data_IF_320527581903
#
_entry.id   IF_320527581903
#
_cell.length_a   1.000
_cell.length_b   1.000
_cell.length_c   1.000
_cell.angle_alpha   90.00
_cell.angle_beta   90.00
_cell.angle_gamma   90.00
#
_symmetry.space_group_name_H-M   'P 1'
#
loop_
_entity.id
_entity.type
_entity.pdbx_description
1 polymer ?
#
# COMPACT_ATOMS: atom_id res chain seq x y z
N UNK A 1 -61.33 54.87 -10.05
CA UNK A 1 -60.64 54.18 -8.94
C UNK A 1 -60.39 52.89 -9.84
N UNK A 2 -59.87 52.74 -11.22
CA UNK A 2 -59.57 51.76 -12.18
C UNK A 2 -57.88 51.82 -12.21
N UNK A 3 -57.31 52.86 -12.07
CA UNK A 3 -56.28 53.21 -12.37
C UNK A 3 -54.52 52.78 -11.49
N UNK A 4 -55.08 53.02 -10.24
CA UNK A 4 -54.58 52.31 -8.93
C UNK A 4 -53.94 50.86 -9.00
N UNK A 5 -54.93 49.96 -9.45
CA UNK A 5 -55.07 48.26 -9.47
C UNK A 5 -53.69 47.77 -10.69
N UNK A 6 -53.89 48.73 -11.77
CA UNK A 6 -52.94 48.22 -12.51
C UNK A 6 -51.45 48.38 -12.18
N UNK A 7 -51.10 49.73 -10.96
CA UNK A 7 -50.02 49.76 -10.92
C UNK A 7 -49.28 49.06 -9.96
N UNK A 8 -50.39 48.75 -8.98
CA UNK A 8 -49.88 47.86 -7.71
C UNK A 8 -49.85 46.28 -8.18
N UNK A 9 -50.55 45.89 -9.50
CA UNK A 9 -50.17 44.34 -10.03
C UNK A 9 -48.50 44.67 -10.62
N UNK A 10 -48.12 45.77 -11.22
CA UNK A 10 -46.79 46.11 -11.62
C UNK A 10 -45.84 45.91 -11.00
N UNK A 11 -46.14 46.96 -9.78
CA UNK A 11 -45.09 46.07 -8.55
C UNK A 11 -44.67 44.75 -7.99
N UNK A 12 -46.21 44.30 -7.62
CA UNK A 12 -45.92 43.15 -7.33
C UNK A 12 -45.34 42.15 -8.03
N UNK A 13 -45.34 42.04 -9.28
CA UNK A 13 -44.80 40.99 -10.45
C UNK A 13 -43.19 41.77 -10.48
N UNK A 14 -42.88 43.37 -10.51
CA UNK A 14 -41.45 43.51 -9.84
C UNK A 14 -40.63 42.52 -8.81
N UNK A 15 -41.85 42.92 -7.47
CA UNK A 15 -40.89 42.47 -6.12
C UNK A 15 -40.77 40.95 -6.48
N UNK A 16 -41.66 39.85 -7.20
CA UNK A 16 -41.32 38.75 -7.69
C UNK A 16 -40.74 38.35 -8.55
N UNK A 17 -40.11 39.18 -9.34
CA UNK A 17 -39.14 38.61 -10.20
C UNK A 17 -38.14 38.77 -9.85
N UNK A 18 -37.41 40.11 -8.79
CA UNK A 18 -37.00 40.40 -8.55
C UNK A 18 -36.24 39.45 -7.17
N UNK A 19 -37.15 38.95 -6.23
CA UNK A 19 -36.63 38.13 -5.66
C UNK A 19 -36.65 36.46 -6.13
N UNK A 20 -37.52 36.29 -7.24
CA UNK A 20 -37.24 35.00 -7.98
C UNK A 20 -35.38 35.44 -8.71
N UNK A 21 -34.81 36.06 -8.90
CA UNK A 21 -33.65 36.87 -9.83
C UNK A 21 -32.92 36.87 -8.59
N UNK A 22 -33.31 36.61 -7.68
CA UNK A 22 -32.00 36.90 -6.00
C UNK A 22 -31.73 34.83 -5.62
N UNK A 23 -32.88 34.59 -6.12
CA UNK A 23 -33.46 32.93 -5.37
C UNK A 23 -32.44 31.90 -6.66
N UNK A 24 -32.80 32.52 -7.90
CA UNK A 24 -32.06 31.95 -9.09
C UNK A 24 -30.41 32.17 -8.57
N UNK A 25 -30.38 33.45 -8.75
CA UNK A 25 -28.53 34.02 -8.65
C UNK A 25 -28.06 32.99 -7.45
N UNK A 26 -28.35 32.67 -6.22
CA UNK A 26 -28.06 31.79 -5.69
C UNK A 26 -27.66 30.80 -5.69
N UNK A 27 -28.89 30.47 -6.43
CA UNK A 27 -28.58 28.85 -6.78
C UNK A 27 -27.70 28.65 -7.83
N UNK A 28 -27.56 29.84 -9.22
CA UNK A 28 -26.43 29.40 -9.72
C UNK A 28 -24.68 29.57 -9.01
N UNK A 29 -24.67 30.49 -7.98
CA UNK A 29 -23.85 30.73 -7.33
C UNK A 29 -23.30 29.13 -6.48
N UNK A 30 -24.44 28.02 -5.88
CA UNK A 30 -23.64 27.06 -5.77
C UNK A 30 -23.75 26.33 -6.44
N UNK A 31 -24.17 26.34 -7.36
CA UNK A 31 -24.65 25.04 -8.57
C UNK A 31 -22.67 25.27 -9.59
N UNK A 32 -22.25 26.75 -9.57
CA UNK A 32 -20.59 26.99 -9.93
C UNK A 32 -19.88 26.33 -8.92
N UNK A 33 -19.80 26.62 -7.63
CA UNK A 33 -19.23 26.02 -6.82
C UNK A 33 -18.97 24.97 -6.60
N UNK A 34 -19.82 23.84 -6.79
CA UNK A 34 -20.13 22.48 -6.83
C UNK A 34 -19.66 21.85 -7.61
N UNK A 35 -19.64 22.37 -8.97
CA UNK A 35 -18.67 21.96 -10.24
C UNK A 35 -17.61 22.23 -10.17
N UNK A 36 -16.98 23.35 -9.96
CA UNK A 36 -15.61 23.72 -9.78
C UNK A 36 -14.91 22.80 -8.34
N UNK A 37 -15.58 22.18 -7.52
CA UNK A 37 -15.11 21.46 -6.38
C UNK A 37 -15.06 19.98 -6.91
N UNK A 38 -16.02 19.53 -7.67
CA UNK A 38 -16.16 17.97 -8.37
C UNK A 38 -14.99 17.95 -9.27
N UNK A 39 -14.43 19.19 -9.87
CA UNK A 39 -13.57 19.18 -10.66
C UNK A 39 -12.17 19.03 -9.94
N UNK A 40 -11.82 20.17 -8.73
CA UNK A 40 -10.96 20.02 -8.00
C UNK A 40 -10.45 18.18 -7.40
N UNK A 41 -11.62 17.60 -6.78
CA UNK A 41 -11.99 16.30 -6.15
C UNK A 41 -11.25 15.40 -7.20
N UNK A 42 -11.44 15.06 -8.27
CA UNK A 42 -11.31 14.08 -9.47
C UNK A 42 -9.41 14.67 -9.98
N UNK A 43 -9.18 15.67 -10.03
CA UNK A 43 -7.73 16.05 -10.10
C UNK A 43 -6.74 15.62 -8.83
N UNK A 44 -7.25 15.59 -7.72
CA UNK A 44 -6.55 15.01 -6.31
C UNK A 44 -7.02 13.60 -6.65
N UNK A 45 -8.03 13.10 -7.02
CA UNK A 45 -8.32 11.66 -6.80
C UNK A 45 -7.23 11.12 -8.22
N UNK A 46 -7.07 11.54 -9.37
CA UNK A 46 -6.21 11.06 -10.39
C UNK A 46 -4.53 11.06 -9.61
N UNK A 47 -4.22 12.32 -9.26
CA UNK A 47 -2.87 12.63 -8.24
C UNK A 47 -2.76 11.20 -7.14
N UNK A 48 -3.64 10.86 -6.48
CA UNK A 48 -3.24 10.21 -5.26
C UNK A 48 -3.33 8.66 -6.28
N UNK A 49 -3.95 7.98 -7.30
CA UNK A 49 -3.52 7.17 -8.16
C UNK A 49 -2.49 7.22 -8.77
N UNK A 50 -1.82 7.97 -9.12
CA UNK A 50 -0.62 8.11 -9.69
C UNK A 50 0.64 7.99 -8.68
N UNK A 51 0.22 8.44 -7.52
CA UNK A 51 1.40 8.08 -6.36
C UNK A 51 1.28 6.68 -5.73
N UNK A 52 0.25 6.09 -5.37
CA UNK A 52 -0.33 4.70 -5.50
C UNK A 52 0.24 4.11 -6.65
N UNK A 53 0.53 3.96 -7.60
CA UNK A 53 0.56 3.39 -8.82
C UNK A 53 2.34 3.34 -8.68
N UNK A 54 3.06 4.88 -8.88
CA UNK A 54 4.47 4.39 -8.24
C UNK A 54 4.62 3.99 -7.29
N UNK A 55 4.19 4.21 -6.05
CA UNK A 55 4.54 3.15 -4.84
C UNK A 55 4.54 1.56 -5.17
N UNK A 56 3.23 1.53 -5.46
CA UNK A 56 3.42 -0.01 -6.34
C UNK A 56 4.58 -0.83 -6.59
N UNK A 57 4.45 0.29 -7.88
CA UNK A 57 5.48 -0.26 -9.28
C UNK A 57 7.25 0.13 -8.20
N UNK A 58 7.92 0.75 -7.54
CA UNK A 58 8.82 0.20 -6.54
C UNK A 58 8.68 -0.43 -5.90
N UNK A 59 7.69 -1.12 -4.73
CA UNK A 59 7.78 -2.28 -4.49
C UNK A 59 7.88 -3.21 -5.32
N UNK A 60 7.44 -3.44 -6.29
CA UNK A 60 6.96 -4.70 -6.84
C UNK A 60 8.54 -4.69 -7.19
N UNK A 61 9.14 -3.95 -7.78
CA UNK A 61 10.70 -3.43 -8.65
C UNK A 61 11.48 -4.51 -7.19
N UNK A 62 11.37 -3.50 -6.10
CA UNK A 62 11.88 -4.46 -4.96
C UNK A 62 12.16 -5.94 -4.82
N UNK A 63 10.52 -6.45 -4.90
CA UNK A 63 10.42 -7.49 -4.38
C UNK A 63 11.26 -8.45 -5.78
N UNK A 64 10.97 -8.23 -6.95
CA UNK A 64 11.89 -8.62 -7.81
C UNK A 64 13.38 -8.72 -8.02
N UNK A 65 14.18 -7.90 -6.84
CA UNK A 65 15.29 -7.74 -6.87
C UNK A 65 15.72 -8.68 -5.54
N UNK A 66 14.93 -9.00 -4.49
CA UNK A 66 15.17 -9.57 -3.75
C UNK A 66 15.01 -10.48 -3.31
N UNK A 67 13.85 -11.29 -4.32
CA UNK A 67 13.66 -12.78 -4.24
C UNK A 67 14.51 -14.14 -5.10
N UNK A 68 15.17 -13.41 -5.83
CA UNK A 68 16.41 -14.68 -6.01
C UNK A 68 17.20 -14.92 -5.31
N UNK A 69 17.69 -13.62 -4.93
CA UNK A 69 18.36 -13.25 -3.34
C UNK A 69 17.67 -14.76 -1.95
N UNK A 70 16.77 -14.43 -1.84
CA UNK A 70 16.31 -15.01 -0.46
C UNK A 70 16.37 -16.62 -1.12
N UNK A 71 15.75 -16.74 -2.57
CA UNK A 71 16.67 -18.03 -3.12
C UNK A 71 17.26 -18.32 -2.74
N UNK A 72 18.63 -17.66 -3.32
CA UNK A 72 19.32 -18.01 -2.92
C UNK A 72 19.90 -18.38 -1.62
N UNK A 73 20.11 -18.05 -0.46
CA UNK A 73 19.49 -17.81 0.88
C UNK A 73 19.05 -19.38 0.79
N UNK A 74 18.09 -19.36 0.56
CA UNK A 74 17.27 -20.78 1.18
C UNK A 74 17.70 -21.72 0.77
N UNK A 75 18.95 -21.80 -0.51
CA UNK A 75 19.66 -23.10 -1.14
C UNK A 75 20.53 -23.00 -0.33
N UNK A 76 21.68 -21.60 0.34
CA UNK A 76 22.22 -21.76 1.21
C UNK A 76 22.08 -22.68 2.93
N UNK A 77 21.13 -22.49 3.09
CA UNK A 77 20.81 -23.01 4.60
C UNK A 77 20.07 -24.41 4.08
N UNK A 78 19.31 -25.16 2.61
CA UNK A 78 18.94 -25.89 2.39
C UNK A 78 20.56 -27.03 2.48
N UNK A 79 21.69 -26.50 1.74
CA UNK A 79 22.68 -27.35 2.19
C UNK A 79 23.53 -27.25 2.76
N UNK A 80 23.40 -26.29 3.72
CA UNK A 80 24.06 -26.51 5.66
C UNK A 80 23.14 -27.55 6.33
N UNK A 81 21.84 -27.23 5.92
CA UNK A 81 21.11 -28.95 6.76
C UNK A 81 21.61 -30.30 6.62
N UNK A 82 22.22 -30.43 5.13
CA UNK A 82 22.17 -31.75 4.53
C UNK A 82 24.22 -32.01 4.97
N UNK A 83 24.29 -31.01 5.04
CA UNK A 83 26.05 -31.24 5.77
C UNK A 83 26.52 -30.56 6.73
N UNK A 84 25.58 -30.33 7.79
CA UNK A 84 25.96 -29.84 9.06
C UNK A 84 27.49 -29.30 9.32
N UNK A 85 28.09 -28.48 9.76
CA UNK A 85 28.89 -27.81 10.50
C UNK A 85 29.03 -28.20 12.00
N UNK A 86 30.39 -28.96 12.50
CA UNK A 86 30.52 -28.88 13.94
C UNK A 86 31.04 -27.86 14.61
N UNK A 87 30.58 -27.21 15.32
CA UNK A 87 30.96 -26.22 16.03
C UNK A 87 31.21 -26.38 17.37
N UNK A 88 32.53 -26.01 17.99
CA UNK A 88 33.03 -26.15 19.10
C UNK A 88 32.80 -24.64 20.09
N UNK A 89 32.11 -23.58 19.56
CA UNK A 89 32.09 -22.31 20.01
C UNK A 89 30.75 -21.69 19.19
N UNK A 90 29.50 -21.03 20.17
CA UNK A 90 28.87 -20.12 19.97
C UNK A 90 28.90 -19.48 19.45
N UNK A 91 30.12 -18.37 19.23
CA UNK A 91 30.34 -17.33 18.18
C UNK A 91 30.08 -17.65 16.92
N UNK A 92 31.28 -19.14 16.46
CA UNK A 92 31.81 -19.60 15.05
C UNK A 92 30.44 -19.91 14.75
N UNK A 93 29.12 -20.79 15.59
CA UNK A 93 28.16 -20.65 14.94
C UNK A 93 26.91 -19.89 14.52
N UNK A 94 27.16 -18.37 15.44
CA UNK A 94 26.43 -17.65 14.95
C UNK A 94 26.86 -16.45 13.46
N UNK A 95 28.31 -16.60 13.75
CA UNK A 95 29.11 -16.42 12.30
C UNK A 95 28.81 -17.29 11.11
N UNK A 96 28.46 -18.84 11.45
CA UNK A 96 28.32 -19.44 9.64
C UNK A 96 26.64 -18.85 9.75
N UNK A 97 25.97 -18.68 10.61
CA UNK A 97 24.65 -18.43 10.27
C UNK A 97 24.30 -17.30 9.53
N UNK A 98 24.95 -16.26 9.92
CA UNK A 98 25.26 -14.75 9.43
C UNK A 98 25.54 -15.28 7.97
N UNK A 99 26.81 -15.80 7.75
CA UNK A 99 27.52 -16.19 6.27
C UNK A 99 26.20 -16.65 5.06
N UNK A 100 25.11 -17.65 5.72
CA UNK A 100 23.92 -17.95 4.78
C UNK A 100 23.56 -16.80 4.21
N UNK A 101 23.70 -15.25 4.55
CA UNK A 101 22.98 -14.47 4.06
C UNK A 101 24.05 -13.35 4.04
N UNK A 102 25.09 -13.45 3.52
CA UNK A 102 25.99 -11.97 3.45
C UNK A 102 25.85 -10.61 3.60
N UNK A 103 24.39 -10.28 2.52
CA UNK A 103 23.81 -9.21 2.41
C UNK A 103 22.89 -8.65 3.08
N UNK A 104 22.19 -9.69 4.55
CA UNK A 104 21.17 -9.49 5.43
C UNK A 104 19.60 -10.06 4.67
N UNK A 105 18.70 -10.36 5.28
CA UNK A 105 17.07 -10.18 4.82
C UNK A 105 16.62 -8.89 3.94
N UNK A 106 16.92 -7.83 4.91
CA UNK A 106 16.19 -6.46 4.35
C UNK A 106 17.31 -5.40 3.68
N UNK A 107 17.21 -5.31 2.54
CA UNK A 107 18.26 -4.55 1.65
C UNK A 107 17.51 -2.97 1.52
N UNK A 108 16.19 -2.78 1.37
CA UNK A 108 15.69 -1.37 1.32
C UNK A 108 14.26 -1.88 2.19
N UNK A 109 13.25 -1.32 1.92
CA UNK A 109 12.09 -1.11 2.77
C UNK A 109 10.99 -0.86 2.32
N UNK A 110 9.88 -2.06 1.76
CA UNK A 110 8.53 -1.55 1.37
C UNK A 110 7.90 -0.12 1.55
N UNK A 111 7.41 -0.14 0.89
CA UNK A 111 7.03 1.38 0.76
C UNK A 111 5.38 1.41 1.00
N UNK A 112 4.80 2.54 1.71
CA UNK A 112 3.53 2.40 2.66
C UNK A 112 3.02 3.83 2.58
N UNK A 113 3.47 5.14 2.08
CA UNK A 113 3.68 6.07 2.32
C UNK A 113 2.60 7.16 1.70
N UNK A 114 2.16 6.60 0.43
CA UNK A 114 1.07 7.22 -0.44
C UNK A 114 -0.11 6.72 -0.03
N UNK A 115 -0.04 5.20 0.52
CA UNK A 115 -1.27 4.95 1.31
C UNK A 115 -1.68 4.98 2.41
N UNK A 116 -0.83 5.59 3.14
CA UNK A 116 -0.98 5.97 4.64
C UNK A 116 -1.38 7.82 4.25
N UNK A 117 -1.01 8.53 3.26
CA UNK A 117 -1.37 10.05 2.67
C UNK A 117 -2.44 9.78 2.39
N UNK A 118 -3.19 8.40 1.46
CA UNK A 118 -4.86 8.91 0.85
C UNK A 118 -5.15 8.34 2.18
N UNK A 119 -5.46 7.82 2.78
CA UNK A 119 -6.11 7.50 4.10
C UNK A 119 -6.35 8.62 4.91
N UNK A 120 -5.51 9.67 5.23
CA UNK A 120 -5.14 10.57 6.07
C UNK A 120 -6.39 11.53 5.31
N UNK A 121 -5.99 11.83 3.74
CA UNK A 121 -6.21 13.11 2.95
C UNK A 121 -7.59 13.34 2.78
N UNK A 122 -8.57 12.58 3.31
CA UNK A 122 -9.94 12.69 3.26
C UNK A 122 -10.56 12.07 1.37
N UNK A 123 -9.86 11.95 0.53
CA UNK A 123 -9.43 11.94 -1.07
C UNK A 123 -10.09 10.37 -1.10
N UNK A 124 -9.85 9.73 -0.38
CA UNK A 124 -10.54 8.11 -0.44
C UNK A 124 -12.58 8.04 -0.18
N UNK A 125 -13.10 9.23 0.26
CA UNK A 125 -14.27 9.25 0.29
C UNK A 125 -14.79 9.50 -1.55
N UNK A 126 -14.20 10.45 -2.34
CA UNK A 126 -14.05 10.01 -3.42
C UNK A 126 -13.81 9.05 -4.62
N UNK A 127 -12.99 8.10 -4.26
CA UNK A 127 -12.86 6.68 -4.64
C UNK A 127 -14.05 5.83 -4.39
N UNK A 128 -14.21 4.78 -5.61
CA UNK A 128 -15.08 3.14 -5.78
C UNK A 128 -14.36 2.96 -4.18
N UNK A 129 -15.59 2.48 -3.35
CA UNK A 129 -14.89 1.92 -2.41
C UNK A 129 -14.51 0.11 -2.81
N UNK A 130 -14.33 -0.50 -4.07
CA UNK A 130 -13.82 -1.55 -3.84
C UNK A 130 -12.38 -1.52 -4.44
N UNK A 131 -12.18 -0.30 -5.10
CA UNK A 131 -10.86 -0.18 -4.77
C UNK A 131 -10.34 0.79 -3.78
N UNK A 132 -10.54 1.55 -2.97
CA UNK A 132 -10.26 1.24 -1.07
C UNK A 132 -9.77 0.17 -0.82
N UNK A 133 -10.91 -0.64 -0.93
CA UNK A 133 -11.00 -2.04 -0.34
C UNK A 133 -9.81 -3.25 -0.74
N UNK A 134 -9.34 -2.87 -2.33
CA UNK A 134 -8.65 -3.65 -2.62
C UNK A 134 -7.08 -3.43 -2.30
N UNK A 135 -6.81 -2.02 -2.18
CA UNK A 135 -5.57 -0.86 -2.34
C UNK A 135 -5.49 -1.44 -0.51
N UNK A 136 -6.54 -1.18 0.53
CA UNK A 136 -6.42 -1.63 1.82
C UNK A 136 -6.14 -3.07 2.21
N UNK A 137 -6.83 -4.33 0.98
CA UNK A 137 -6.35 -6.13 1.10
C UNK A 137 -5.11 -5.73 0.94
N UNK A 138 -4.31 -5.25 -0.09
CA UNK A 138 -3.20 -5.50 -0.71
C UNK A 138 -2.10 -4.93 0.23
N UNK A 139 -2.25 -3.77 0.98
CA UNK A 139 -1.17 -3.14 1.77
C UNK A 139 -1.33 -3.68 3.37
N UNK A 140 -2.54 -3.93 3.75
CA UNK A 140 -2.78 -5.55 4.48
C UNK A 140 -1.59 -6.84 4.32
N UNK A 141 -2.16 -7.48 3.63
CA UNK A 141 -1.09 -8.79 3.14
C UNK A 141 0.54 -8.34 2.60
N UNK A 142 1.22 -7.08 2.32
CA UNK A 142 2.24 -6.63 2.51
C UNK A 142 2.89 -6.80 3.68
N UNK A 143 2.14 -6.22 4.87
CA UNK A 143 2.25 -6.49 6.56
C UNK A 143 2.36 -7.43 7.24
N UNK A 144 1.34 -8.24 7.18
CA UNK A 144 0.94 -9.47 7.66
C UNK A 144 1.66 -10.79 7.07
N UNK A 145 2.40 -10.78 5.70
CA UNK A 145 3.13 -11.33 5.50
C UNK A 145 4.50 -11.59 5.57
N UNK A 146 4.84 -10.64 4.12
CA UNK A 146 6.37 -10.32 3.87
C UNK A 146 6.74 -9.97 5.04
N UNK A 147 6.67 -8.59 5.78
CA UNK A 147 7.15 -7.75 6.87
C UNK A 147 7.23 -8.46 8.46
N UNK A 148 5.88 -9.38 8.33
CA UNK A 148 5.93 -10.26 9.59
C UNK A 148 6.51 -11.19 9.46
N UNK A 149 6.89 -12.12 8.00
CA UNK A 149 8.22 -13.23 8.45
C UNK A 149 9.14 -12.59 8.38
N UNK A 150 9.68 -11.63 7.85
CA UNK A 150 11.33 -11.31 7.32
C UNK A 150 11.28 -10.82 8.85
N UNK A 151 10.26 -10.37 9.98
CA UNK A 151 10.70 -9.80 11.09
C UNK A 151 11.06 -11.36 12.19
N UNK A 152 9.91 -12.08 11.80
CA UNK A 152 10.00 -13.70 12.38
C UNK A 152 11.33 -14.07 12.17
N UNK A 153 11.48 -13.93 10.86
CA UNK A 153 13.31 -14.34 10.77
C UNK A 153 14.33 -13.87 11.11
N UNK A 154 14.30 -12.11 11.64
CA UNK A 154 15.04 -11.89 12.48
C UNK A 154 15.35 -12.34 13.81
N UNK A 155 13.67 -12.35 14.50
CA UNK A 155 13.52 -12.92 16.10
C UNK A 155 14.80 -14.59 16.35
N UNK A 156 14.61 -15.31 15.20
CA UNK A 156 15.13 -16.58 15.25
C UNK A 156 16.94 -15.91 15.48
N UNK A 157 17.34 -15.25 14.51
CA UNK A 157 18.82 -14.79 14.05
C UNK A 157 19.22 -14.09 15.47
N UNK A 158 18.30 -13.37 16.32
CA UNK A 158 18.67 -12.39 17.52
C UNK A 158 18.54 -13.10 18.76
N UNK A 159 17.55 -14.14 18.69
CA UNK A 159 17.34 -15.03 19.69
C UNK A 159 18.79 -15.72 20.62
N UNK A 160 18.51 -15.33 21.72
CA UNK A 160 19.54 -16.33 22.68
C UNK A 160 20.03 -18.16 21.99
N UNK A 161 18.52 -18.25 22.36
CA UNK A 161 18.30 -20.02 21.83
C UNK A 161 19.67 -20.57 20.60
N UNK A 162 19.24 -20.09 19.51
CA UNK A 162 19.80 -20.19 18.42
C UNK A 162 21.34 -20.14 17.84
N UNK A 163 21.62 -19.70 18.75
CA UNK A 163 23.38 -19.78 19.05
C UNK A 163 24.08 -20.78 20.12
N UNK A 164 22.81 -21.46 20.37
CA UNK A 164 23.71 -22.96 21.52
C UNK A 164 23.30 -23.76 20.53
N UNK A 165 25.17 -24.15 20.80
CA UNK A 165 25.60 -25.12 20.08
C UNK A 165 24.49 -26.51 19.41
N UNK A 166 23.47 -27.16 20.59
CA UNK A 166 22.58 -27.83 20.44
C UNK A 166 21.73 -27.74 19.71
N UNK A 167 21.28 -26.37 19.11
CA UNK A 167 20.51 -26.07 18.25
C UNK A 167 20.59 -25.82 16.98
N UNK A 168 21.83 -26.04 16.12
CA UNK A 168 21.71 -25.50 15.14
C UNK A 168 20.85 -26.24 14.02
N UNK A 169 20.84 -27.34 13.89
CA UNK A 169 19.83 -27.92 13.02
C UNK A 169 18.62 -27.36 13.08
N UNK A 170 17.97 -27.34 14.35
CA UNK A 170 16.51 -26.55 14.54
C UNK A 170 16.66 -25.29 13.82
N UNK A 171 17.60 -24.53 14.31
CA UNK A 171 17.65 -23.24 13.85
C UNK A 171 17.75 -23.52 12.43
N UNK A 172 18.32 -24.10 11.79
CA UNK A 172 18.44 -24.35 9.96
C UNK A 172 17.11 -24.43 9.60
N UNK A 173 16.38 -25.54 10.00
CA UNK A 173 14.95 -26.17 9.73
C UNK A 173 14.13 -24.84 9.87
N UNK A 174 13.86 -24.28 10.88
CA UNK A 174 13.28 -22.81 11.26
C UNK A 174 13.32 -21.60 9.81
N UNK A 175 14.38 -21.39 9.82
CA UNK A 175 14.95 -20.52 8.84
C UNK A 175 14.40 -21.11 7.51
N UNK A 176 15.04 -22.64 7.09
CA UNK A 176 14.39 -22.93 5.71
C UNK A 176 12.81 -22.92 5.44
N UNK A 177 11.86 -23.35 6.46
CA UNK A 177 10.73 -22.70 6.10
C UNK A 177 10.21 -21.42 6.56
N UNK A 178 10.63 -20.40 7.29
CA UNK A 178 10.69 -19.35 7.15
C UNK A 178 10.95 -18.53 5.38
N UNK A 179 11.84 -19.24 5.38
CA UNK A 179 12.31 -18.49 3.58
C UNK A 179 11.97 -19.24 2.53
N UNK A 180 10.76 -20.70 2.58
CA UNK A 180 10.14 -21.18 1.72
C UNK A 180 8.86 -20.24 1.95
N UNK A 181 8.48 -20.01 3.04
CA UNK A 181 7.35 -19.10 2.97
C UNK A 181 7.14 -17.82 2.50
N UNK A 182 8.59 -17.16 2.72
CA UNK A 182 9.10 -15.71 2.67
C UNK A 182 9.10 -16.11 0.74
N UNK A 183 9.55 -17.05 0.38
CA UNK A 183 9.71 -16.58 -1.36
C UNK A 183 8.52 -17.02 -2.16
N UNK A 184 7.75 -17.63 -1.59
CA UNK A 184 6.15 -17.55 -2.23
C UNK A 184 5.20 -16.57 -1.82
N UNK A 185 5.48 -16.12 -0.49
CA UNK A 185 4.58 -14.77 -0.21
C UNK A 185 5.20 -13.52 -1.46
N UNK A 186 6.69 -13.31 -1.34
CA UNK A 186 6.97 -12.52 -2.37
C UNK A 186 6.41 -12.85 -3.94
N UNK A 187 6.59 -13.90 -4.18
CA UNK A 187 6.03 -14.56 -5.66
C UNK A 187 4.41 -13.66 -5.96
N UNK A 188 3.65 -14.33 -5.23
CA UNK A 188 2.41 -13.85 -4.68
C UNK A 188 2.18 -12.16 -4.41
N UNK A 189 2.71 -11.82 -3.83
CA UNK A 189 2.86 -10.51 -4.03
C UNK A 189 3.37 -9.25 -5.28
N UNK A 190 4.26 -10.05 -5.67
CA UNK A 190 4.50 -9.32 -7.45
C UNK A 190 3.60 -9.26 -7.97
N UNK A 191 2.44 -10.79 -8.39
CA UNK A 191 1.60 -10.65 -8.95
C UNK A 191 0.46 -9.79 -8.51
N UNK A 192 0.15 -9.73 -7.39
CA UNK A 192 -0.51 -8.80 -6.90
C UNK A 192 -0.73 -7.50 -6.92
N UNK A 193 0.80 -6.53 -6.70
CA UNK A 193 1.44 -5.59 -7.18
C UNK A 193 0.88 -4.78 -8.42
N UNK A 194 1.31 -6.25 -9.58
CA UNK A 194 1.30 -6.23 -11.30
C UNK A 194 -0.04 -6.15 -11.54
N UNK A 195 -1.54 -6.64 -11.06
CA UNK A 195 -3.02 -6.59 -11.49
C UNK A 195 -3.33 -5.33 -10.87
N UNK A 196 -2.87 -5.28 -9.21
CA UNK A 196 -3.31 -3.62 -8.73
C UNK A 196 -3.33 -2.52 -9.55
N UNK A 197 -1.58 -2.47 -10.26
CA UNK A 197 -1.20 -1.15 -10.95
C UNK A 197 -1.90 -1.67 -12.43
N UNK A 198 -2.46 -2.43 -12.63
CA UNK A 198 -2.96 -2.53 -14.12
C UNK A 198 -4.49 -2.15 -14.50
N UNK A 199 -5.25 -2.60 -12.84
CA UNK A 199 -6.46 -1.35 -12.40
C UNK A 199 -6.12 -0.13 -12.22
N UNK A 200 -5.06 0.11 -11.54
CA UNK A 200 -5.02 1.70 -11.16
C UNK A 200 -5.39 2.39 -13.29
N UNK A 201 -4.30 1.59 -13.98
CA UNK A 201 -3.84 2.04 -14.84
C UNK A 201 -5.32 1.97 -16.06
N UNK A 202 -6.18 1.64 -15.81
CA UNK A 202 -7.75 1.74 -16.06
C UNK A 202 -8.75 2.58 -15.79
N UNK A 203 -8.23 2.48 -14.20
CA UNK A 203 -9.33 3.73 -13.53
C UNK A 203 -8.47 5.51 -13.73
N UNK A 204 -6.89 5.29 -14.52
CA UNK A 204 -6.71 7.03 -14.91
C UNK A 204 -6.97 6.95 -16.38
N UNK A 205 -7.71 5.75 -17.29
CA UNK A 205 -8.22 5.91 -18.53
C UNK A 205 -9.27 6.70 -18.80
N UNK A 206 -10.48 6.32 -17.65
CA UNK A 206 -11.21 6.73 -17.58
C UNK A 206 -11.61 8.36 -17.60
#
# INVERSE_FOLDING_TARGET
MIFQTKKARANIIKVLFESGLIVFSVLLALFLSEMHSQVKKDQEKVRALQLIKAELTTNKALLEQWRPYHQQVLANVESAITEPPEFLDSSKQRAFILSQMPNGLVQDMLRNSAWDALKQSGISSNMRIETISALNTLYRFQTLSIEATLTRLGDIFYSRESVREAYLLETLYLMRNLLQELTAQEEFMIINYQNAIKDIDKLLAE
#
